data_IF_118020929251
#
_entry.id   IF_118020929251
#
_cell.length_a   1.000
_cell.length_b   1.000
_cell.length_c   1.000
_cell.angle_alpha   90.00
_cell.angle_beta   90.00
_cell.angle_gamma   90.00
#
_symmetry.space_group_name_H-M   'P 1'
#
loop_
_entity.id
_entity.type
_entity.pdbx_description
1 polymer ?
#
# COMPACT_ATOMS: atom_id res chain seq x y z
N UNK A 1 24.41 -26.45 29.78
CA UNK A 1 22.93 -26.28 30.25
C UNK A 1 22.48 -24.89 29.30
N UNK A 2 22.15 -25.32 28.11
CA UNK A 2 21.79 -24.36 27.04
C UNK A 2 20.45 -23.74 27.10
N UNK A 3 19.83 -22.54 27.58
CA UNK A 3 18.91 -22.20 27.74
C UNK A 3 17.90 -22.37 26.62
N UNK A 4 16.49 -22.90 26.70
CA UNK A 4 16.24 -22.70 24.98
C UNK A 4 15.80 -21.54 24.69
N UNK A 5 16.21 -20.87 23.61
CA UNK A 5 16.30 -20.11 22.90
C UNK A 5 14.74 -19.91 22.78
N UNK A 6 14.44 -18.81 24.08
CA UNK A 6 12.94 -18.30 23.31
C UNK A 6 12.38 -18.11 22.22
N UNK A 7 11.52 -18.63 21.35
CA UNK A 7 11.50 -18.13 19.82
C UNK A 7 11.20 -16.53 19.99
N UNK A 8 11.67 -15.91 18.98
CA UNK A 8 11.43 -14.37 19.14
C UNK A 8 10.04 -13.91 18.81
N UNK A 9 9.58 -13.10 19.43
CA UNK A 9 7.96 -13.13 19.37
C UNK A 9 7.37 -12.39 17.80
N UNK A 10 6.32 -13.47 17.62
CA UNK A 10 5.78 -13.17 16.02
C UNK A 10 5.34 -11.98 16.01
N UNK A 11 5.50 -10.83 15.14
CA UNK A 11 5.28 -9.81 14.45
C UNK A 11 3.69 -9.85 14.68
N UNK A 12 3.00 -8.65 15.91
CA UNK A 12 2.00 -8.51 16.01
C UNK A 12 1.36 -7.86 14.63
N UNK A 13 0.10 -8.11 14.65
CA UNK A 13 -1.12 -7.31 13.59
C UNK A 13 -0.78 -5.88 13.62
N UNK A 14 -1.10 -5.37 14.80
CA UNK A 14 -0.73 -3.98 15.10
C UNK A 14 0.73 -3.19 14.43
N UNK A 15 1.94 -3.70 14.74
CA UNK A 15 2.82 -3.75 14.50
C UNK A 15 3.42 -3.83 12.81
N UNK A 16 2.54 -4.72 12.18
CA UNK A 16 2.48 -4.80 10.81
C UNK A 16 1.56 -3.89 10.20
N UNK A 17 0.61 -3.56 10.29
CA UNK A 17 -0.42 -2.42 10.42
C UNK A 17 0.36 -0.98 10.38
N UNK A 18 0.84 -0.81 11.47
CA UNK A 18 1.88 0.68 11.88
C UNK A 18 3.19 0.62 10.75
N UNK A 19 3.69 -0.63 10.26
CA UNK A 19 4.51 -0.08 9.58
C UNK A 19 3.73 0.05 7.84
N UNK A 20 2.82 -0.81 7.42
CA UNK A 20 1.73 -0.62 6.39
C UNK A 20 1.96 0.94 6.27
N UNK A 21 1.30 1.72 7.08
CA UNK A 21 0.39 2.58 7.00
C UNK A 21 1.92 4.17 7.26
N UNK A 22 3.01 3.10 7.99
CA UNK A 22 4.11 4.70 7.42
C UNK A 22 4.68 4.60 5.92
N UNK A 23 4.79 3.21 5.39
CA UNK A 23 4.98 2.68 3.82
C UNK A 23 3.95 3.69 3.42
N UNK A 24 2.78 3.69 3.57
CA UNK A 24 2.01 4.36 2.80
C UNK A 24 2.11 5.75 2.85
N UNK A 25 2.07 6.19 4.05
CA UNK A 25 2.23 7.68 3.98
C UNK A 25 3.15 8.35 3.49
N UNK A 26 4.77 7.34 3.96
CA UNK A 26 6.18 7.79 3.44
C UNK A 26 6.35 7.77 2.02
N UNK A 27 4.92 7.56 1.59
CA UNK A 27 5.28 6.99 -0.37
C UNK A 27 4.62 7.78 -0.45
N UNK A 28 3.42 8.37 -0.28
CA UNK A 28 2.67 9.23 -0.51
C UNK A 28 3.34 10.60 -0.66
N UNK A 29 4.16 10.80 0.59
CA UNK A 29 4.93 12.41 0.51
C UNK A 29 6.10 12.24 -0.02
N UNK A 30 6.70 10.71 -0.31
CA UNK A 30 7.80 11.33 -1.61
C UNK A 30 7.17 11.24 -2.63
N UNK A 31 6.34 10.94 -3.16
CA UNK A 31 5.95 10.88 -4.63
C UNK A 31 5.21 12.39 -4.43
N UNK A 32 5.03 12.73 -3.76
CA UNK A 32 4.69 14.07 -3.65
C UNK A 32 5.94 15.38 -4.00
N UNK A 33 6.71 14.71 -2.84
CA UNK A 33 7.95 15.86 -3.07
C UNK A 33 8.93 15.56 -4.36
N UNK A 34 8.61 14.51 -4.76
CA UNK A 34 9.12 14.38 -6.21
C UNK A 34 8.54 14.47 -7.14
N UNK A 35 6.93 14.88 -7.41
CA UNK A 35 6.42 15.88 -8.74
C UNK A 35 6.66 17.29 -8.12
N UNK A 36 6.60 17.71 -6.99
CA UNK A 36 7.27 18.97 -6.82
C UNK A 36 8.00 19.60 -7.27
N UNK A 37 9.17 18.88 -6.94
CA UNK A 37 10.67 18.97 -7.21
C UNK A 37 10.59 18.58 -8.73
N UNK A 38 9.75 18.06 -9.58
CA UNK A 38 10.30 17.75 -11.22
C UNK A 38 8.99 18.92 -11.79
N UNK A 39 8.13 19.44 -11.26
CA UNK A 39 7.39 20.73 -11.86
C UNK A 39 8.18 21.88 -11.02
N UNK A 40 8.72 22.60 -10.58
CA UNK A 40 9.72 22.97 -10.06
C UNK A 40 11.02 23.26 -11.03
N UNK A 41 11.68 22.44 -11.33
CA UNK A 41 13.31 22.17 -11.56
C UNK A 41 13.08 21.97 -13.32
N UNK A 42 12.04 20.94 -13.82
CA UNK A 42 12.05 20.38 -14.93
C UNK A 42 10.55 20.85 -15.82
N UNK A 43 9.91 21.29 -15.43
CA UNK A 43 8.92 21.63 -15.83
C UNK A 43 7.76 20.65 -16.24
N UNK A 44 8.40 19.45 -15.49
CA UNK A 44 7.18 18.13 -15.74
C UNK A 44 5.93 18.35 -15.15
N UNK A 45 4.84 18.20 -15.31
CA UNK A 45 3.55 18.33 -14.76
C UNK A 45 3.43 16.42 -15.42
N UNK A 46 3.13 15.96 -14.26
CA UNK A 46 2.76 14.11 -14.80
C UNK A 46 1.18 14.63 -14.84
N UNK A 47 0.41 14.02 -15.50
CA UNK A 47 -1.12 13.76 -16.14
C UNK A 47 -1.05 12.46 -15.61
N UNK A 48 -0.68 12.01 -15.27
CA UNK A 48 -1.45 10.75 -14.39
C UNK A 48 -2.03 10.26 -13.11
N UNK A 49 -3.03 10.14 -12.62
CA UNK A 49 -3.49 9.18 -11.43
C UNK A 49 -3.04 8.10 -11.08
N UNK A 50 -2.34 7.47 -11.48
CA UNK A 50 -1.73 5.64 -11.70
C UNK A 50 -1.09 5.97 -10.21
N UNK A 51 -0.78 6.65 -9.63
CA UNK A 51 -0.09 6.67 -8.47
C UNK A 51 -0.42 6.68 -7.62
N UNK A 52 -1.63 6.93 -6.95
CA UNK A 52 -2.50 6.21 -6.13
C UNK A 52 -2.60 5.19 -6.03
N UNK A 53 -2.79 4.17 -6.85
CA UNK A 53 -2.89 3.06 -6.57
C UNK A 53 -1.47 2.23 -6.52
N UNK A 54 -0.49 2.59 -7.33
CA UNK A 54 0.95 2.48 -7.09
C UNK A 54 1.70 2.34 -5.51
N UNK A 55 1.24 3.38 -4.62
CA UNK A 55 1.86 3.81 -3.44
C UNK A 55 1.58 2.34 -2.50
N UNK A 56 0.17 2.10 -2.33
CA UNK A 56 -0.05 1.47 -1.64
C UNK A 56 0.15 0.01 -2.11
N UNK A 57 0.30 -0.47 -2.81
CA UNK A 57 1.13 -1.62 -3.70
C UNK A 57 2.05 -2.02 -2.99
N UNK A 58 3.30 -0.86 -3.37
CA UNK A 58 4.56 -1.34 -2.69
C UNK A 58 4.92 -0.69 -1.23
N UNK A 59 3.94 -0.31 -0.67
CA UNK A 59 3.90 -0.25 1.05
C UNK A 59 3.01 -2.59 1.24
N UNK A 60 2.42 -2.60 0.48
CA UNK A 60 2.15 -4.13 0.73
C UNK A 60 3.37 -4.88 0.69
N UNK A 61 4.00 -4.82 -0.42
CA UNK A 61 5.27 -5.33 -1.12
C UNK A 61 6.36 -5.14 0.39
N UNK A 62 7.08 -3.86 0.91
CA UNK A 62 7.69 -3.28 1.43
C UNK A 62 7.53 -3.95 3.13
N UNK A 63 6.04 -4.47 3.33
CA UNK A 63 5.77 -4.85 4.28
C UNK A 63 5.91 -6.73 4.45
N UNK A 64 6.07 -7.28 3.08
CA UNK A 64 5.87 -8.44 3.23
C UNK A 64 7.26 -9.09 3.27
N UNK A 65 8.31 -7.89 2.72
CA UNK A 65 9.40 -8.65 2.77
C UNK A 65 9.92 -8.45 4.33
N UNK A 66 9.64 -7.32 5.17
CA UNK A 66 9.90 -7.37 6.43
C UNK A 66 9.83 -8.38 7.10
N UNK A 67 8.20 -8.52 6.94
CA UNK A 67 7.51 -10.22 7.24
C UNK A 67 8.48 -11.52 7.06
N UNK A 68 8.94 -11.29 6.00
CA UNK A 68 9.39 -13.05 5.44
C UNK A 68 11.21 -12.66 6.51
N UNK A 69 11.72 -11.73 6.42
CA UNK A 69 12.82 -11.11 7.13
C UNK A 69 13.19 -11.86 8.22
N UNK A 70 11.77 -11.60 8.91
CA UNK A 70 11.83 -11.72 10.20
C UNK A 70 11.51 -13.65 10.49
N UNK A 71 10.15 -13.73 9.97
CA UNK A 71 9.65 -14.90 10.48
C UNK A 71 9.97 -16.03 9.65
N UNK A 72 11.29 -15.78 8.62
CA UNK A 72 11.49 -16.91 7.73
C UNK A 72 10.80 -17.92 6.78
N UNK A 73 9.21 -17.63 7.72
CA UNK A 73 7.95 -18.22 6.46
C UNK A 73 6.82 -17.52 5.89
N UNK A 74 6.05 -17.90 4.84
CA UNK A 74 4.87 -16.75 4.71
C UNK A 74 4.02 -17.27 6.04
N UNK A 75 2.95 -16.20 6.43
CA UNK A 75 2.07 -16.62 7.18
C UNK A 75 1.15 -17.18 6.08
N UNK A 76 0.10 -18.05 7.49
CA UNK A 76 -1.45 -18.47 6.97
C UNK A 76 -2.24 -17.87 5.66
N UNK A 77 -2.29 -18.82 4.75
CA UNK A 77 -3.27 -18.16 3.63
C UNK A 77 -4.47 -16.95 4.54
N UNK A 78 -5.33 -17.96 4.69
CA UNK A 78 -6.48 -16.92 6.07
C UNK A 78 -5.59 -15.05 6.77
N UNK A 79 -4.58 -15.17 7.27
CA UNK A 79 -4.24 -14.10 7.77
C UNK A 79 -3.30 -13.21 6.47
N UNK A 80 -2.82 -13.74 5.27
CA UNK A 80 -2.80 -13.35 4.63
C UNK A 80 -3.70 -12.02 3.77
N UNK A 81 -5.02 -13.09 3.63
CA UNK A 81 -6.30 -12.24 3.33
C UNK A 81 -6.49 -11.35 4.00
N UNK A 82 -6.96 -11.49 5.30
CA UNK A 82 -7.10 -10.55 6.49
C UNK A 82 -6.02 -9.02 6.48
N UNK A 83 -4.93 -9.46 6.33
CA UNK A 83 -4.03 -8.26 6.39
C UNK A 83 -4.25 -7.74 4.85
N UNK A 84 -4.50 -8.85 3.77
CA UNK A 84 -5.02 -7.81 2.37
C UNK A 84 -6.46 -6.59 2.33
N UNK A 85 -7.44 -7.41 3.28
CA UNK A 85 -8.37 -6.62 3.40
C UNK A 85 -8.04 -5.21 4.01
N UNK A 86 -7.61 -5.30 5.32
CA UNK A 86 -7.28 -4.26 6.23
C UNK A 86 -6.57 -3.07 5.90
N UNK A 87 -5.54 -3.93 4.83
CA UNK A 87 -4.82 -2.77 4.40
C UNK A 87 -5.29 -2.05 3.33
N UNK A 88 -6.02 -2.73 2.57
CA UNK A 88 -7.41 -2.24 1.38
C UNK A 88 -8.01 -1.10 2.02
N UNK A 89 -8.18 -1.33 3.31
CA UNK A 89 -9.67 -0.61 3.82
C UNK A 89 -8.99 0.43 4.68
N UNK A 90 -7.67 0.34 4.82
CA UNK A 90 -7.30 1.68 5.75
C UNK A 90 -6.50 2.74 3.92
N UNK A 91 -5.98 1.87 2.95
CA UNK A 91 -5.58 2.92 2.16
C UNK A 91 -7.19 3.82 1.56
N UNK A 92 -8.28 2.81 1.46
CA UNK A 92 -9.39 3.64 0.53
C UNK A 92 -10.24 4.97 1.65
N UNK A 93 -9.78 4.24 3.10
CA UNK A 93 -9.86 5.59 3.80
C UNK A 93 -9.19 6.52 3.82
N UNK A 94 -7.73 6.81 3.49
CA UNK A 94 -6.55 7.48 2.70
C UNK A 94 -7.18 8.57 1.71
N UNK A 95 -6.88 7.40 0.77
CA UNK A 95 -7.68 8.32 -0.17
C UNK A 95 -9.32 9.12 -0.73
N UNK A 96 -10.06 8.43 0.43
CA UNK A 96 -11.44 8.91 0.59
C UNK A 96 -11.31 10.20 1.64
N UNK A 97 -10.36 10.47 2.85
CA UNK A 97 -9.92 11.57 3.24
C UNK A 97 -8.80 12.58 2.89
N UNK A 98 -8.62 12.39 1.09
CA UNK A 98 -7.98 12.83 1.04
C UNK A 98 -9.43 13.86 -0.47
N UNK A 99 -9.82 13.05 -0.53
CA UNK A 99 -10.42 13.43 -1.65
C UNK A 99 -11.80 14.51 -0.68
N UNK A 100 -12.07 14.18 0.66
CA UNK A 100 -13.24 15.05 0.70
C UNK A 100 -12.17 16.60 1.67
N UNK A 101 -10.72 16.55 1.80
CA UNK A 101 -10.08 17.60 1.85
C UNK A 101 -10.17 17.70 0.62
N UNK A 102 -10.08 17.75 -0.55
CA UNK A 102 -9.70 18.23 -1.88
C UNK A 102 -11.19 19.19 -2.38
N UNK A 103 -12.44 18.55 -1.83
CA UNK A 103 -13.80 19.01 -1.78
C UNK A 103 -13.78 20.03 -0.82
N UNK A 104 -13.60 20.14 -0.03
CA UNK A 104 -13.61 21.17 0.88
C UNK A 104 -12.70 22.29 1.09
N UNK A 105 -11.51 22.23 0.23
CA UNK A 105 -11.04 23.38 -0.48
C UNK A 105 -11.26 23.73 -1.79
N UNK A 106 -12.33 23.74 -2.73
CA UNK A 106 -12.55 24.00 -3.62
C UNK A 106 -12.10 23.77 -4.50
N UNK A 107 -10.88 22.21 -4.78
CA UNK A 107 -10.30 21.95 -5.73
C UNK A 107 -11.19 20.80 -6.67
N UNK A 108 -11.95 20.38 -6.05
CA UNK A 108 -12.62 19.44 -6.87
C UNK A 108 -13.85 20.27 -7.87
N UNK A 109 -14.29 20.96 -7.15
CA UNK A 109 -15.25 21.82 -8.00
C UNK A 109 -14.54 22.23 -9.30
N UNK A 110 -12.93 23.06 -8.99
CA UNK A 110 -12.49 23.53 -10.25
C UNK A 110 -12.56 22.45 -11.34
N UNK A 111 -11.86 20.99 -10.70
CA UNK A 111 -11.39 20.27 -11.26
C UNK A 111 -12.96 19.82 -12.45
N UNK A 112 -13.82 19.83 -11.73
CA UNK A 112 -14.88 18.45 -12.60
C UNK A 112 -15.63 19.90 -12.72
N UNK A 113 -16.05 21.84 -12.60
CA UNK A 113 -16.84 22.30 -13.53
C UNK A 113 -18.18 22.60 -13.14
N UNK A 114 -18.58 21.23 -12.62
CA UNK A 114 -20.13 21.27 -11.67
C UNK A 114 -20.04 20.51 -10.28
N UNK A 115 -20.90 20.57 -9.81
CA UNK A 115 -21.31 19.81 -8.68
C UNK A 115 -22.34 18.43 -8.66
N UNK A 116 -21.23 17.16 -8.38
CA UNK A 116 -21.35 15.61 -8.37
C UNK A 116 -23.17 15.39 -8.32
N UNK A 117 -24.55 15.23 -9.44
CA UNK A 117 -25.25 14.69 -9.43
C UNK A 117 -25.36 13.50 -8.16
N UNK A 118 -27.15 13.20 -7.54
CA UNK A 118 -27.32 12.19 -6.84
C UNK A 118 -26.64 10.72 -8.42
N UNK A 119 -26.97 10.92 -9.02
CA UNK A 119 -26.33 9.70 -10.33
C UNK A 119 -25.21 9.21 -10.20
N UNK A 120 -24.16 10.40 -10.02
CA UNK A 120 -23.18 10.50 -10.39
C UNK A 120 -22.15 10.06 -9.14
N UNK A 121 -22.90 10.21 -8.37
CA UNK A 121 -22.60 9.61 -6.45
C UNK A 121 -22.61 7.78 -6.45
N UNK A 122 -23.77 7.60 -7.31
CA UNK A 122 -24.15 5.97 -7.39
C UNK A 122 -23.17 5.50 -8.04
N UNK A 123 -23.04 6.17 -9.80
CA UNK A 123 -22.01 5.92 -10.25
C UNK A 123 -20.53 5.63 -9.80
N UNK A 124 -20.06 6.58 -8.76
CA UNK A 124 -18.94 6.50 -7.91
C UNK A 124 -19.00 5.45 -6.78
N UNK A 125 -20.05 5.50 -6.37
CA UNK A 125 -19.84 4.31 -5.54
C UNK A 125 -19.74 3.09 -5.60
N UNK A 126 -19.90 2.49 -6.95
CA UNK A 126 -19.82 1.23 -7.55
C UNK A 126 -18.57 1.30 -8.43
N UNK A 127 -18.13 2.62 -9.10
CA UNK A 127 -16.54 2.31 -9.33
C UNK A 127 -15.52 2.41 -8.50
N UNK A 128 -15.58 2.77 -6.71
CA UNK A 128 -15.10 2.77 -5.76
C UNK A 128 -15.03 0.89 -5.57
N UNK A 129 -16.13 0.42 -5.33
CA UNK A 129 -16.33 -0.75 -4.68
C UNK A 129 -15.31 -1.55 -5.90
N UNK A 130 -15.36 -1.30 -7.34
CA UNK A 130 -14.83 -2.47 -8.52
C UNK A 130 -13.42 -2.26 -8.16
N UNK A 131 -12.97 -0.49 -7.61
CA UNK A 131 -11.73 -0.43 -7.25
C UNK A 131 -11.05 -0.64 -6.12
N UNK A 132 -11.93 -0.94 -4.98
CA UNK A 132 -11.45 -1.81 -3.49
C UNK A 132 -11.15 -3.42 -4.15
N UNK A 133 -12.28 -3.92 -5.09
CA UNK A 133 -11.53 -5.61 -5.16
C UNK A 133 -10.77 -5.29 -6.07
N UNK A 134 -10.45 -4.54 -6.71
CA UNK A 134 -9.28 -4.58 -7.37
C UNK A 134 -7.87 -4.57 -6.45
N UNK A 135 -8.22 -3.48 -5.49
CA UNK A 135 -7.15 -3.48 -4.63
C UNK A 135 -6.69 -4.37 -3.58
N UNK A 136 -7.46 -5.08 -2.76
CA UNK A 136 -7.37 -6.25 -2.33
C UNK A 136 -6.65 -7.30 -2.75
N UNK A 137 -7.49 -7.40 -4.10
CA UNK A 137 -6.79 -8.68 -4.89
C UNK A 137 -5.43 -8.30 -5.61
N UNK A 138 -4.67 -6.82 -6.03
CA UNK A 138 -3.81 -5.97 -5.86
C UNK A 138 -2.18 -6.11 -4.67
N UNK A 139 -3.01 -6.14 -3.28
CA UNK A 139 -2.36 -6.26 -2.16
C UNK A 139 -2.03 -7.61 -1.96
N UNK A 140 -2.91 -8.82 -2.36
CA UNK A 140 -2.73 -10.13 -2.40
C UNK A 140 -1.80 -10.70 -2.90
N UNK A 141 -1.76 -10.24 -4.41
CA UNK A 141 -0.91 -10.65 -5.39
C UNK A 141 0.32 -10.05 -4.67
N UNK A 142 0.72 -8.76 -4.78
CA UNK A 142 2.06 -8.46 -4.06
C UNK A 142 2.48 -8.90 -2.91
N UNK A 143 1.56 -9.14 -1.59
CA UNK A 143 2.22 -10.03 -0.47
C UNK A 143 2.60 -11.03 -0.83
N UNK A 144 2.10 -11.91 -1.91
CA UNK A 144 2.47 -13.17 -2.58
C UNK A 144 4.17 -13.31 -3.41
N UNK A 145 3.82 -12.03 -4.22
CA UNK A 145 5.37 -11.75 -5.29
C UNK A 145 6.36 -11.77 -4.02
N UNK A 146 6.05 -10.32 -3.40
CA UNK A 146 7.25 -10.64 -1.71
C UNK A 146 7.42 -11.42 -1.38
N UNK A 147 6.67 -12.57 -0.75
CA UNK A 147 7.15 -13.58 -0.34
C UNK A 147 7.96 -14.20 -1.11
N UNK A 148 7.95 -14.60 -2.23
CA UNK A 148 8.84 -15.29 -3.56
C UNK A 148 9.91 -14.68 -3.60
N UNK A 149 9.76 -13.17 -3.53
CA UNK A 149 10.78 -12.42 -3.75
C UNK A 149 12.43 -12.96 -2.61
N UNK A 150 11.79 -12.68 -1.55
CA UNK A 150 12.29 -12.74 -0.65
C UNK A 150 12.99 -14.26 -0.13
N UNK A 151 11.83 -15.32 -0.14
CA UNK A 151 12.75 -16.76 -0.81
C UNK A 151 14.27 -16.86 -1.66
N UNK A 152 14.02 -16.09 -2.67
CA UNK A 152 14.67 -16.29 -3.75
C UNK A 152 16.41 -14.92 -3.26
N UNK A 153 15.78 -14.57 -2.63
CA UNK A 153 16.74 -13.38 -2.19
C UNK A 153 17.62 -14.09 -1.02
N UNK A 154 17.06 -14.86 -0.02
CA UNK A 154 17.40 -15.78 1.11
C UNK A 154 18.42 -16.89 0.40
N UNK A 155 17.80 -17.42 -0.76
CA UNK A 155 18.49 -18.53 -1.21
C UNK A 155 19.90 -17.94 -1.87
N UNK A 156 20.14 -16.87 -2.44
CA UNK A 156 21.25 -16.61 -3.50
C UNK A 156 22.05 -15.13 -2.61
N UNK A 157 21.70 -15.14 -0.73
CA UNK A 157 22.64 -14.83 -0.07
C UNK A 157 23.26 -16.13 0.45
N UNK A 158 22.45 -16.97 0.72
CA UNK A 158 23.22 -18.68 1.53
C UNK A 158 24.24 -18.94 0.18
N UNK A 159 24.06 -18.84 -1.11
CA UNK A 159 25.24 -19.22 -2.04
C UNK A 159 25.86 -18.36 -2.26
N UNK A 160 26.14 -16.86 -1.83
CA UNK A 160 26.69 -16.28 -1.39
C UNK A 160 27.60 -16.48 -0.43
N UNK A 161 27.88 -16.70 0.41
CA UNK A 161 28.28 -17.15 1.92
C UNK A 161 29.01 -18.38 1.96
N UNK A 162 29.10 -18.76 0.91
CA UNK A 162 30.15 -20.25 0.96
C UNK A 162 30.79 -19.90 0.18
#
# INVERSE_FOLDING_TARGET
>A
MSDPISPAPRLSGAKLTGMFLAFLVGGILLVWLLFWLAERFLGFSPQSNAMGFLVPIFAAMAVGQVWYQREGARPASGRAWAMAVLWTLLTLAVQIGLLVLAWKAGLLTEMLGSSPTDEDLKIFALVLLGIGVFQVLAMRVMLWAAFRGAAKQAERKAKLAR
#
